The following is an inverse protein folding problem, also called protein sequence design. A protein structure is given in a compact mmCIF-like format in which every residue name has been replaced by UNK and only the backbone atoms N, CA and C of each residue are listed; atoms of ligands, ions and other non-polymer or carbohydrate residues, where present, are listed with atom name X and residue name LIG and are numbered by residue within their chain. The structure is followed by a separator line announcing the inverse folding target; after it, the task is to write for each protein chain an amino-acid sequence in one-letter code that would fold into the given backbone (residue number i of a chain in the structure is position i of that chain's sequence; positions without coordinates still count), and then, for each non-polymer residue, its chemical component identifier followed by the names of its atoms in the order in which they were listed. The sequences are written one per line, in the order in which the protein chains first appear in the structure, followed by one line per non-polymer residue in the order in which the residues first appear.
data_IF_175351166512
#
_entry.id   IF_175351166512
#
_cell.length_a   1.000
_cell.length_b   1.000
_cell.length_c   1.000
_cell.angle_alpha   90.00
_cell.angle_beta   90.00
_cell.angle_gamma   90.00
#
_symmetry.space_group_name_H-M   'P 1'
#
loop_
_entity.id
_entity.type
_entity.pdbx_description
1 polymer ?
#
# COMPACT_ATOMS: atom_id res chain seq x y z
N UNK A 1 -22.46 -5.04 -2.19
CA UNK A 1 -22.27 -3.46 -1.80
C UNK A 1 -21.59 -3.76 -3.09
N UNK A 2 -21.75 -3.02 -4.74
CA UNK A 2 -20.35 -2.97 -5.53
C UNK A 2 -19.16 -2.20 -5.19
N UNK A 3 -18.25 -2.67 -5.22
CA UNK A 3 -16.78 -2.07 -4.95
C UNK A 3 -16.68 -0.69 -5.91
N UNK A 4 -17.27 -0.08 -6.86
CA UNK A 4 -17.42 0.95 -7.28
C UNK A 4 -18.21 1.96 -7.06
N UNK A 5 -19.22 2.12 -5.38
CA UNK A 5 -19.73 2.79 -4.90
C UNK A 5 -18.85 3.68 -3.96
N UNK A 6 -17.79 3.45 -3.45
CA UNK A 6 -16.92 4.18 -2.46
C UNK A 6 -16.06 5.49 -3.38
N UNK A 7 -16.33 6.68 -3.03
CA UNK A 7 -15.87 7.85 -3.77
C UNK A 7 -13.89 6.97 -3.89
N UNK A 8 -13.05 7.70 -4.52
CA UNK A 8 -11.80 7.63 -4.85
C UNK A 8 -11.55 8.18 -3.31
N UNK A 9 -11.67 9.63 -3.13
CA UNK A 9 -11.47 10.33 -2.22
C UNK A 9 -11.47 9.76 -0.40
N UNK A 10 -12.39 8.70 -0.26
CA UNK A 10 -13.17 7.65 0.58
C UNK A 10 -11.95 6.83 0.59
N UNK A 11 -11.06 6.44 -0.26
CA UNK A 11 -10.13 5.13 0.26
C UNK A 11 -8.87 5.36 0.23
N UNK A 12 -8.39 4.73 1.54
CA UNK A 12 -7.08 4.87 2.05
C UNK A 12 -5.83 4.21 1.13
N UNK A 13 -4.92 5.10 0.73
CA UNK A 13 -4.12 5.14 -0.49
C UNK A 13 -3.08 4.64 -0.37
N UNK A 14 -2.62 3.31 -0.63
CA UNK A 14 -1.35 2.77 -0.27
C UNK A 14 -0.37 2.81 -1.67
N UNK A 15 0.78 3.05 -0.96
CA UNK A 15 1.89 3.39 -1.84
C UNK A 15 2.98 2.22 -1.88
N UNK A 16 3.14 1.52 -3.19
CA UNK A 16 3.87 1.03 -3.49
C UNK A 16 4.77 0.74 -4.28
N UNK A 17 6.21 0.98 -3.50
CA UNK A 17 7.52 1.57 -3.70
C UNK A 17 8.76 0.30 -3.75
N UNK A 18 9.67 0.55 -4.31
CA UNK A 18 10.64 -0.64 -4.27
C UNK A 18 11.46 -0.96 -5.44
N UNK A 19 12.43 -1.43 -5.62
CA UNK A 19 13.30 -2.11 -7.13
C UNK A 19 12.51 -2.78 -7.94
N UNK A 20 13.08 -2.84 -9.09
CA UNK A 20 12.27 -3.95 -10.30
C UNK A 20 12.41 -5.11 -9.59
N UNK A 21 12.02 -5.80 -9.98
CA UNK A 21 11.88 -7.45 -9.28
C UNK A 21 11.99 -7.61 -7.65
N UNK A 22 11.60 -6.15 -6.69
CA UNK A 22 11.32 -6.83 -5.77
C UNK A 22 10.59 -7.61 -5.16
N UNK A 23 9.42 -8.21 -6.42
CA UNK A 23 8.70 -8.44 -5.82
C UNK A 23 6.97 -7.77 -5.35
N UNK A 24 7.16 -6.57 -5.77
CA UNK A 24 5.50 -5.59 -5.95
C UNK A 24 4.26 -6.33 -5.88
N UNK A 25 4.11 -6.79 -7.40
CA UNK A 25 3.04 -7.30 -8.03
C UNK A 25 2.50 -8.79 -7.83
N UNK A 26 3.83 -9.67 -6.98
CA UNK A 26 3.47 -10.36 -6.22
C UNK A 26 2.79 -10.49 -5.21
N UNK A 27 3.19 -9.36 -4.45
CA UNK A 27 2.93 -8.94 -3.24
C UNK A 27 1.54 -8.31 -3.22
N UNK A 28 1.74 -7.79 -4.00
CA UNK A 28 -0.01 -7.12 -3.91
C UNK A 28 -0.99 -8.51 -4.42
N UNK A 29 -0.57 -9.27 -5.29
CA UNK A 29 -1.83 -10.35 -5.40
C UNK A 29 -1.67 -10.94 -4.03
N UNK A 30 -0.62 -11.47 -3.91
CA UNK A 30 -0.93 -11.82 -2.41
C UNK A 30 -1.60 -11.38 -0.88
N UNK A 31 -1.54 -10.35 -0.79
CA UNK A 31 -2.21 -9.19 -0.05
C UNK A 31 -3.81 -9.42 -0.48
N UNK A 32 -4.12 -9.17 -1.87
CA UNK A 32 -5.51 -9.23 -2.73
C UNK A 32 -6.27 -10.55 -2.80
N UNK A 33 -5.36 -11.67 -2.33
CA UNK A 33 -5.46 -13.16 -2.78
C UNK A 33 -6.18 -13.37 -4.14
N UNK A 34 -6.01 -12.46 -4.93
CA UNK A 34 -6.27 -12.37 -6.32
C UNK A 34 -5.26 -12.61 -6.98
N UNK A 35 -5.15 -13.02 -8.38
CA UNK A 35 -4.48 -13.08 -9.38
C UNK A 35 -4.74 -11.97 -10.42
N UNK A 36 -4.78 -10.56 -9.51
CA UNK A 36 -4.54 -9.81 -10.22
C UNK A 36 -3.54 -9.56 -11.12
N UNK A 37 -3.22 -10.50 -11.79
CA UNK A 37 -1.47 -9.86 -12.42
C UNK A 37 -1.63 -8.92 -13.41
N UNK A 38 -1.16 -8.14 -12.94
CA UNK A 38 -0.82 -6.97 -13.57
C UNK A 38 -0.17 -6.94 -15.11
N UNK A 39 -0.91 -8.16 -16.10
CA UNK A 39 -0.32 -8.21 -17.52
C UNK A 39 -0.72 -7.05 -18.32
N UNK A 40 0.00 -6.19 -17.76
CA UNK A 40 0.78 -4.82 -18.85
C UNK A 40 1.76 -5.58 -19.68
N UNK A 41 0.16 -6.50 -20.84
CA UNK A 41 1.13 -7.14 -21.92
C UNK A 41 1.42 -5.92 -23.36
N UNK A 42 1.51 -4.57 -22.26
CA UNK A 42 2.24 -3.87 -23.27
C UNK A 42 3.98 -3.65 -22.60
N UNK A 43 4.98 -4.55 -23.45
CA UNK A 43 5.79 -4.36 -23.63
C UNK A 43 6.84 -2.89 -23.94
N UNK A 44 6.15 -2.31 -22.99
CA UNK A 44 6.16 -0.88 -23.14
C UNK A 44 6.92 -0.28 -21.90
N UNK A 45 8.16 0.40 -21.66
CA UNK A 45 8.28 1.25 -20.47
C UNK A 45 7.49 1.83 -19.68
N UNK A 46 6.54 1.02 -18.97
CA UNK A 46 5.56 1.66 -18.04
C UNK A 46 6.17 2.58 -17.36
N UNK A 47 6.30 3.65 -16.84
CA UNK A 47 6.60 5.23 -16.26
C UNK A 47 5.62 5.25 -15.18
N UNK A 48 4.58 4.90 -15.48
CA UNK A 48 3.03 5.43 -15.12
C UNK A 48 2.72 4.65 -13.77
N UNK A 49 1.79 5.25 -12.70
CA UNK A 49 1.75 4.41 -11.87
C UNK A 49 0.25 4.00 -12.00
N UNK A 50 0.05 2.68 -11.61
CA UNK A 50 -1.21 1.99 -11.88
C UNK A 50 -2.01 2.14 -10.46
N UNK A 51 -3.03 2.58 -10.73
CA UNK A 51 -4.35 3.02 -9.38
C UNK A 51 -5.23 1.37 -9.84
N UNK A 52 -5.39 1.12 -8.39
CA UNK A 52 -6.34 -0.21 -8.56
C UNK A 52 -7.33 -0.24 -7.22
N UNK A 53 -8.26 0.54 -7.25
CA UNK A 53 -9.72 -0.02 -6.35
C UNK A 53 -9.85 -1.52 -5.79
N UNK A 54 -9.62 -1.53 -4.55
CA UNK A 54 -9.75 -2.99 -3.79
C UNK A 54 -10.42 -2.70 -2.66
N UNK A 55 -10.95 -4.14 -1.70
CA UNK A 55 -11.01 -4.23 -0.68
C UNK A 55 -10.14 -5.35 0.24
N UNK A 56 -9.20 -4.45 1.43
CA UNK A 56 -8.59 -4.79 1.89
C UNK A 56 -8.79 -5.14 3.34
N UNK A 57 -9.50 -6.05 3.90
CA UNK A 57 -9.85 -6.68 5.43
C UNK A 57 -8.08 -6.67 6.24
N UNK A 58 -8.70 -6.09 7.49
CA UNK A 58 -9.92 -5.63 7.94
C UNK A 58 -9.77 -4.23 7.75
N UNK A 59 -8.77 -3.85 6.74
CA UNK A 59 -9.11 -1.47 6.60
C UNK A 59 -10.60 -1.20 5.48
N UNK A 60 -11.01 -2.74 5.14
CA UNK A 60 -12.13 -2.19 4.12
C UNK A 60 -11.48 -1.35 2.70
N UNK A 61 -12.29 -0.41 2.42
CA UNK A 61 -11.76 0.14 1.12
C UNK A 61 -10.39 0.24 0.84
N UNK A 62 -9.90 0.19 -0.36
CA UNK A 62 -8.38 1.03 -0.02
C UNK A 62 -8.20 0.94 -1.83
N UNK A 63 -7.24 2.21 -1.99
CA UNK A 63 -6.56 2.41 -3.37
C UNK A 63 -4.89 2.10 -3.67
N UNK A 64 -4.79 0.71 -4.45
CA UNK A 64 -3.59 0.64 -4.10
C UNK A 64 -3.09 1.36 -5.18
N UNK A 65 -1.59 1.98 -4.87
CA UNK A 65 -1.13 2.92 -6.20
C UNK A 65 0.32 1.99 -6.56
N UNK A 66 0.89 1.17 -7.50
CA UNK A 66 1.85 0.57 -8.12
C UNK A 66 2.85 1.21 -8.52
N UNK A 67 3.57 1.36 -7.95
CA UNK A 67 4.69 2.48 -8.66
C UNK A 67 5.81 1.87 -9.86
N UNK A 68 6.46 2.32 -10.79
CA UNK A 68 7.50 1.63 -11.54
C UNK A 68 8.64 1.42 -10.60
N UNK A 69 9.42 0.15 -10.84
CA UNK A 69 10.47 -0.04 -10.02
C UNK A 69 11.77 1.79 -9.71
N UNK A 70 11.97 1.25 -9.28
CA UNK A 70 12.83 2.58 -8.93
C UNK A 70 14.05 2.01 -9.08
N UNK A 71 14.74 1.72 -10.35
CA UNK A 71 16.36 1.95 -10.74
C UNK A 71 16.66 2.92 -11.04
N UNK A 72 18.25 2.66 -10.90
CA UNK A 72 19.42 4.09 -10.93
C UNK A 72 19.53 4.19 -12.36
N UNK A 73 19.61 3.26 -13.20
CA UNK A 73 20.03 3.47 -14.76
C UNK A 73 19.47 4.48 -15.57
N UNK A 74 20.06 5.77 -16.20
CA UNK A 74 19.62 6.17 -17.34
C UNK A 74 18.57 6.98 -16.91
N UNK A 75 18.06 7.80 -18.03
CA UNK A 75 17.20 9.06 -18.35
C UNK A 75 16.07 8.40 -17.68
N UNK A 76 15.06 7.11 -18.13
CA UNK A 76 14.26 6.61 -17.37
C UNK A 76 14.25 6.23 -16.00
N UNK A 77 15.44 5.96 -15.16
CA UNK A 77 15.47 5.95 -13.97
C UNK A 77 15.31 7.15 -13.20
N UNK A 78 15.39 8.13 -13.70
CA UNK A 78 15.25 9.70 -13.01
C UNK A 78 14.05 9.92 -12.98
N UNK A 79 12.90 9.50 -14.34
CA UNK A 79 11.57 9.84 -14.95
C UNK A 79 11.22 9.01 -13.77
N UNK A 80 11.82 7.47 -13.58
CA UNK A 80 10.46 6.57 -12.32
C UNK A 80 10.79 7.38 -10.94
N UNK A 81 11.93 7.73 -10.50
CA UNK A 81 12.08 7.97 -9.47
C UNK A 81 11.27 9.70 -9.39
N UNK A 82 11.14 10.73 -9.97
CA UNK A 82 10.25 11.57 -10.13
C UNK A 82 8.86 11.36 -9.88
N UNK A 83 8.40 10.37 -10.42
CA UNK A 83 6.78 9.74 -10.47
C UNK A 83 6.69 9.18 -9.45
N UNK A 84 7.37 8.34 -8.77
CA UNK A 84 7.41 7.71 -7.63
C UNK A 84 7.29 8.53 -6.26
N UNK A 85 8.27 9.80 -6.55
CA UNK A 85 8.08 10.70 -5.32
C UNK A 85 6.58 11.99 -5.67
N UNK A 86 6.06 12.01 -7.00
CA UNK A 86 4.74 12.33 -7.17
C UNK A 86 3.61 11.66 -6.35
N UNK A 87 3.97 10.39 -6.51
CA UNK A 87 2.84 9.28 -5.96
C UNK A 87 2.77 9.24 -4.32
N UNK A 88 3.59 9.90 -3.75
CA UNK A 88 3.82 9.70 -2.60
C UNK A 88 3.16 11.26 -2.32
N UNK A 89 2.74 12.15 -2.45
CA UNK A 89 1.79 13.25 -2.21
C UNK A 89 0.62 12.50 -2.45
N UNK A 90 -0.32 11.55 -2.39
CA UNK A 90 -1.14 11.18 -2.74
C UNK A 90 -1.25 9.48 -1.90
N UNK A 91 -0.44 9.66 -0.93
CA UNK A 91 -0.04 8.37 -0.59
C UNK A 91 -0.25 8.56 1.52
N UNK A 92 -1.63 7.86 2.03
CA UNK A 92 -1.47 7.70 3.09
C UNK A 92 -0.48 6.77 3.80
N UNK A 93 -0.12 5.78 3.18
CA UNK A 93 0.64 4.65 3.83
C UNK A 93 1.32 4.41 2.67
N UNK A 94 2.79 4.15 3.17
CA UNK A 94 3.52 4.11 1.78
C UNK A 94 4.26 2.71 2.42
N UNK A 95 4.54 1.34 1.26
CA UNK A 95 5.22 0.34 1.47
C UNK A 95 6.40 0.40 0.61
N UNK A 96 7.34 -0.06 1.40
CA UNK A 96 8.82 -0.19 0.78
C UNK A 96 9.25 -1.37 0.48
N UNK A 97 8.98 -1.90 -0.82
CA UNK A 97 9.51 -3.93 -0.69
C UNK A 97 10.73 -3.99 -0.97
N UNK A 98 11.38 -4.44 -0.42
CA UNK A 98 12.75 -4.63 -0.44
C UNK A 98 13.19 -6.22 -0.90
N UNK A 99 13.87 -6.55 -1.45
CA UNK A 99 14.32 -7.87 -1.38
C UNK A 99 14.88 -8.55 -0.79
N UNK A 100 14.72 -10.12 -0.37
CA UNK A 100 15.67 -10.02 0.94
C UNK A 100 17.07 -10.51 0.55
N UNK A 101 17.26 -10.90 -0.59
CA UNK A 101 18.31 -11.67 -1.47
C UNK A 101 19.02 -10.37 -1.35
N UNK A 102 18.97 -9.41 -1.94
CA UNK A 102 20.07 -8.63 -2.69
C UNK A 102 20.18 -7.20 -1.13
N UNK A 103 18.94 -6.70 -0.54
CA UNK A 103 19.36 -5.91 0.68
C UNK A 103 18.94 -4.39 -0.04
N UNK A 104 18.57 -3.33 1.15
CA UNK A 104 18.28 -2.33 1.13
C UNK A 104 19.02 -1.48 -0.35
N UNK A 105 18.96 -0.79 -0.93
CA UNK A 105 19.72 -0.05 -1.99
C UNK A 105 20.27 1.79 -1.42
N UNK A 106 20.56 2.59 -2.33
CA UNK A 106 20.77 3.52 -1.88
C UNK A 106 19.55 4.43 -2.04
N UNK A 107 19.09 4.27 -3.11
CA UNK A 107 17.54 4.63 -3.40
C UNK A 107 16.30 4.50 -2.53
N UNK A 108 16.40 3.12 -1.99
CA UNK A 108 15.14 2.27 -1.19
C UNK A 108 15.62 3.35 0.29
N UNK A 109 16.77 3.65 0.34
CA UNK A 109 17.42 4.50 1.70
C UNK A 109 16.98 6.04 1.38
N UNK A 110 16.88 6.81 0.45
CA UNK A 110 17.00 8.01 0.18
C UNK A 110 15.19 8.16 0.13
N UNK A 111 14.64 7.09 -0.65
CA UNK A 111 12.95 7.28 -0.96
C UNK A 111 12.50 6.94 0.97
N UNK A 112 12.83 6.00 1.84
CA UNK A 112 12.39 5.94 3.16
C UNK A 112 12.86 7.50 4.13
N UNK A 113 13.67 7.55 3.84
CA UNK A 113 14.29 9.20 4.45
C UNK A 113 13.49 10.23 3.71
N UNK A 114 12.69 10.30 2.95
CA UNK A 114 12.16 11.46 2.55
C UNK A 114 10.90 11.01 2.87
N UNK A 115 10.16 9.51 2.58
CA UNK A 115 9.03 9.31 3.39
C UNK A 115 8.51 9.66 4.56
N UNK A 116 9.86 9.50 5.20
CA UNK A 116 9.72 10.28 6.77
C UNK A 116 10.06 11.56 7.31
N UNK A 117 10.60 12.18 6.21
CA UNK A 117 10.50 13.61 6.49
C UNK A 117 8.91 14.14 6.02
N UNK A 118 8.47 13.75 5.23
CA UNK A 118 7.04 13.95 4.88
C UNK A 118 6.06 13.47 6.39
N UNK A 119 6.46 12.72 7.09
CA UNK A 119 5.74 12.35 8.13
C UNK A 119 4.28 10.77 7.73
N UNK A 120 4.78 10.91 6.65
CA UNK A 120 3.61 9.73 6.07
C UNK A 120 3.72 8.33 6.30
N UNK A 121 2.97 7.48 7.04
CA UNK A 121 3.27 6.24 7.44
C UNK A 121 4.06 5.17 6.97
N UNK A 122 5.13 4.29 7.36
CA UNK A 122 5.87 3.65 6.54
C UNK A 122 5.55 2.09 7.17
N UNK A 123 6.10 0.95 6.39
CA UNK A 123 6.00 0.10 6.38
C UNK A 123 7.43 -0.48 5.29
N UNK A 124 8.23 -1.06 5.94
CA UNK A 124 9.35 -1.28 4.94
C UNK A 124 9.10 -3.48 5.20
N UNK A 125 8.68 -3.63 4.08
CA UNK A 125 8.66 -4.94 3.74
C UNK A 125 9.73 -5.88 3.05
N UNK A 126 10.72 -6.79 3.82
CA UNK A 126 11.57 -7.10 2.75
C UNK A 126 11.02 -8.35 2.46
N UNK A 127 10.42 -8.66 1.51
CA UNK A 127 10.12 -9.85 0.43
C UNK A 127 11.17 -10.76 0.04
N UNK A 128 10.87 -12.08 0.08
CA UNK A 128 11.16 -13.22 -0.45
C UNK A 128 12.41 -13.63 0.78
N UNK A 129 12.32 -13.35 1.76
CA UNK A 129 12.44 -13.75 3.51
C UNK A 129 12.69 -15.54 3.52
N UNK A 130 12.43 -16.18 2.82
CA UNK A 130 12.96 -17.38 2.39
C UNK A 130 14.10 -17.58 2.38
N UNK A 131 14.49 -16.66 1.40
CA UNK A 131 16.07 -16.85 0.69
C UNK A 131 17.13 -16.18 1.99
N UNK A 132 16.90 -16.13 2.94
CA UNK A 132 17.75 -15.44 3.83
C UNK A 132 17.73 -16.27 5.53
N UNK A 133 18.48 -15.99 6.01
CA UNK A 133 18.87 -16.85 7.58
C UNK A 133 18.57 -15.80 8.18
N UNK A 134 18.60 -15.84 9.65
CA UNK A 134 18.28 -15.42 11.08
C UNK A 134 19.25 -14.30 11.44
N UNK A 135 20.73 -14.13 10.79
CA UNK A 135 21.45 -13.34 11.14
C UNK A 135 21.38 -12.23 9.91
N UNK A 136 20.76 -12.36 8.93
CA UNK A 136 20.71 -11.84 7.95
C UNK A 136 19.71 -10.57 8.41
N UNK A 137 18.09 -11.27 9.09
CA UNK A 137 17.11 -10.89 9.20
C UNK A 137 17.93 -9.78 10.57
N UNK A 138 18.45 -9.91 11.42
CA UNK A 138 19.13 -9.22 12.65
C UNK A 138 19.64 -7.90 12.14
N UNK A 139 20.67 -8.31 10.51
CA UNK A 139 21.28 -7.08 10.00
C UNK A 139 20.62 -6.46 10.07
N UNK A 140 19.14 -6.99 8.75
CA UNK A 140 18.13 -5.80 8.01
C UNK A 140 17.50 -4.62 9.28
N UNK A 141 17.15 -5.28 10.13
CA UNK A 141 16.63 -5.10 11.77
C UNK A 141 17.64 -3.36 12.29
N UNK A 142 18.94 -4.20 12.60
CA UNK A 142 19.93 -2.79 12.34
C UNK A 142 20.07 -1.63 11.82
N UNK A 143 20.03 -2.13 10.66
CA UNK A 143 19.89 -0.87 9.54
C UNK A 143 18.80 -0.66 8.85
N UNK A 144 17.46 -0.52 9.55
CA UNK A 144 16.65 -0.05 9.03
C UNK A 144 15.80 0.52 10.65
N UNK A 145 16.61 1.11 11.87
CA UNK A 145 15.46 1.10 12.71
C UNK A 145 14.54 1.95 12.77
N UNK A 146 14.45 3.37 11.99
CA UNK A 146 12.99 3.82 12.16
C UNK A 146 12.03 3.24 11.07
N UNK A 147 11.78 2.03 11.17
CA UNK A 147 10.28 1.47 10.48
C UNK A 147 9.92 0.48 10.83
N UNK A 148 8.82 0.25 11.08
CA UNK A 148 7.82 -1.22 11.43
C UNK A 148 8.65 -1.99 9.92
N UNK A 149 9.26 -2.67 10.03
CA UNK A 149 10.16 -3.79 9.48
C UNK A 149 9.05 -5.05 9.35
N UNK A 150 8.93 -5.88 8.18
CA UNK A 150 8.10 -6.82 8.31
C UNK A 150 9.06 -7.64 7.44
N UNK A 151 9.01 -9.27 7.46
CA UNK A 151 9.87 -10.10 6.75
C UNK A 151 8.49 -11.03 6.11
N UNK A 152 8.49 -11.10 5.06
CA UNK A 152 7.34 -11.86 4.41
C UNK A 152 7.84 -12.95 2.53
N UNK A 153 7.19 -13.61 2.66
CA UNK A 153 7.18 -14.36 1.39
C UNK A 153 6.17 -14.51 0.58
N UNK A 154 5.88 -13.49 -0.78
CA UNK A 154 4.79 -13.80 -1.40
C UNK A 154 4.46 -14.70 -2.11
N UNK A 155 5.56 -15.23 -2.35
CA UNK A 155 5.69 -16.83 -2.83
C UNK A 155 5.12 -17.89 -2.46
N UNK A 156 5.40 -18.36 -1.27
CA UNK A 156 4.97 -18.92 0.01
C UNK A 156 4.10 -18.72 0.92
N UNK A 157 3.58 -17.38 0.59
CA UNK A 157 2.34 -16.53 1.32
C UNK A 157 2.72 -16.73 2.83
N UNK A 158 4.03 -16.35 3.09
CA UNK A 158 4.21 -16.30 4.59
C UNK A 158 4.33 -15.10 5.08
N UNK A 159 3.80 -15.52 6.04
CA UNK A 159 3.52 -13.28 6.86
C UNK A 159 2.68 -12.54 6.10
N UNK A 160 1.87 -12.99 5.33
CA UNK A 160 0.72 -12.11 4.64
C UNK A 160 -0.45 -11.68 5.50
N UNK A 161 -0.74 -12.05 6.66
CA UNK A 161 -1.49 -11.95 7.08
C UNK A 161 -1.22 -11.12 8.12
N UNK A 162 0.00 -11.10 8.66
CA UNK A 162 0.96 -10.07 9.82
C UNK A 162 0.89 -9.27 9.44
N UNK A 163 1.38 -9.01 8.19
CA UNK A 163 1.49 -7.55 6.54
C UNK A 163 -0.04 -6.92 6.36
N UNK A 164 -1.46 -7.29 6.29
CA UNK A 164 -2.57 -7.07 6.50
C UNK A 164 -2.68 -6.61 8.03
N UNK A 165 -2.43 -7.05 9.00
CA UNK A 165 -2.98 -6.61 10.39
C UNK A 165 -1.89 -5.39 10.25
N UNK A 166 -0.48 -4.91 9.57
CA UNK A 166 0.23 -4.60 9.95
C UNK A 166 -0.19 -2.59 9.12
N UNK A 167 -0.99 -2.94 8.29
CA UNK A 167 -1.48 -2.06 7.58
C UNK A 167 -2.41 -1.72 7.64
N UNK A 168 -3.32 -2.00 8.50
CA UNK A 168 -4.51 -1.96 9.00
C UNK A 168 -4.26 -0.71 10.69
N UNK A 169 -2.84 -1.38 11.19
CA UNK A 169 -2.98 -0.99 12.47
C UNK A 169 -1.97 0.76 11.94
N UNK A 170 -1.71 0.71 10.85
CA UNK A 170 -0.56 2.13 10.56
C UNK A 170 -1.24 2.67 9.83
N UNK A 171 -2.48 2.79 9.46
CA UNK A 171 -3.14 3.70 8.65
C UNK A 171 -3.92 4.67 9.75
N UNK A 172 -3.61 6.07 9.92
CA UNK A 172 -3.87 6.73 11.00
C UNK A 172 -5.62 6.29 11.19
N UNK A 173 -6.18 6.35 12.68
CA UNK A 173 -7.33 6.49 12.70
C UNK A 173 -7.55 7.99 12.40
N UNK A 174 -9.02 8.08 11.55
CA UNK A 174 -9.38 9.09 10.63
C UNK A 174 -10.26 9.39 11.92
N UNK A 175 -9.56 10.61 12.49
CA UNK A 175 -10.43 11.55 13.63
C UNK A 175 -11.15 12.36 12.75
N UNK A 176 -10.86 12.64 11.55
CA UNK A 176 -12.11 13.11 10.63
C UNK A 176 -12.90 11.96 10.26
N UNK A 177 -13.01 10.72 10.38
CA UNK A 177 -14.49 9.96 10.29
C UNK A 177 -15.40 11.08 10.56
N UNK A 178 -16.02 12.34 9.58
CA UNK A 178 -17.03 13.02 9.89
C UNK A 178 -18.35 12.32 10.20
N UNK A 179 -18.39 12.64 11.64
CA UNK A 179 -19.47 12.40 12.60
C UNK A 179 -20.69 13.15 11.85
N UNK A 180 -21.34 12.56 10.86
CA UNK A 180 -21.96 12.97 9.87
C UNK A 180 -23.46 13.59 10.77
N UNK A 181 -23.43 13.47 12.33
CA UNK A 181 -24.57 13.62 13.42
C UNK A 181 -24.09 13.47 14.56
N UNK A 182 -23.50 12.98 14.65
CA UNK A 182 -22.54 12.45 16.44
C UNK A 182 -22.55 13.93 17.11
N UNK A 183 -21.76 14.77 16.37
CA UNK A 183 -22.02 16.17 16.91
C UNK A 183 -22.74 17.31 17.47
N UNK A 184 -24.11 16.77 16.87
CA UNK A 184 -25.19 17.20 16.66
C UNK A 184 -26.04 16.66 18.05
N UNK A 185 -26.19 15.31 18.55
CA UNK A 185 -26.84 14.59 19.00
C UNK A 185 -26.26 14.49 20.88
N UNK A 186 -27.48 14.70 21.51
CA UNK A 186 -27.54 15.11 23.01
C UNK A 186 -27.67 13.68 23.14
N UNK A 187 -27.17 13.32 24.85
CA UNK A 187 -27.83 12.20 25.44
C UNK A 187 -29.44 11.74 25.40
N UNK A 188 -30.39 11.01 24.87
CA UNK A 188 -31.33 10.42 24.62
C UNK A 188 -31.83 11.36 23.68
N UNK A 189 -30.88 11.82 22.31
CA UNK A 189 -31.68 12.43 21.41
C UNK A 189 -32.13 10.99 20.33
N UNK A 190 -33.32 11.12 19.78
CA UNK A 190 -33.76 10.14 18.59
C UNK A 190 -33.30 10.52 16.97
N UNK A 191 -32.94 9.37 16.42
CA UNK A 191 -32.18 9.41 15.14
C UNK A 191 -33.43 8.86 14.70
N UNK A 192 -33.47 9.48 13.50
CA UNK A 192 -34.62 8.69 12.13
C UNK A 192 -33.59 8.67 10.76
N UNK A 193 -33.43 7.23 10.67
CA UNK A 193 -32.31 7.22 9.34
C UNK A 193 -33.52 7.20 8.62
N UNK A 194 -33.52 7.70 7.47
CA UNK A 194 -33.85 7.67 5.93
C UNK A 194 -33.31 6.78 4.95
N UNK A 195 -33.68 6.29 4.85
CA UNK A 195 -32.85 5.21 3.81
C UNK A 195 -33.91 5.07 1.98
N UNK A 196 -33.44 5.96 0.95
CA UNK A 196 -33.80 5.30 -0.10
C UNK A 196 -34.24 4.40 -0.39
N UNK A 197 -35.70 3.57 -0.74
CA UNK A 197 -35.12 1.97 -1.87
C UNK A 197 -35.75 2.20 -2.90
N UNK A 198 -34.18 1.89 -3.44
CA UNK A 198 -34.13 1.90 -5.25
C UNK A 198 -35.51 0.71 -5.70
N UNK A 199 -36.75 0.27 -6.08
CA UNK A 199 -37.18 -0.34 -6.91
C UNK A 199 -36.79 -0.54 -7.94
N UNK A 200 -36.12 -1.73 -8.42
CA UNK A 200 -35.61 -2.48 -9.37
C UNK A 200 -36.91 -2.73 -10.18
N UNK A 201 -37.72 -1.47 -10.89
CA UNK A 201 -38.21 -2.07 -11.33
C UNK A 201 -37.64 -3.07 -13.14
N UNK A 202 -38.31 -3.94 -13.02
CA UNK A 202 -38.20 -5.01 -13.98
C UNK A 202 -38.83 -4.67 -15.06
N UNK A 203 -38.14 -4.06 -16.02
CA UNK A 203 -38.63 -4.40 -17.64
C UNK A 203 -37.71 -5.71 -18.28
#
# INVERSE_FOLDING_TARGET
MSLNATPSSERVHIGIFGKRNAGKSSLINAITGQNLAIVSEAKGTTTDPVYKAMELLPLGPVMIIDTPGIDDEGVLGSLRIQKAYQVLNKTDIALVIIDAAVGPSAEDLRLIKRINAKKIPLLIVINKCETINEDKKTAYQALLPNGKLLFVSAEQKLNIFELKEAIAQTVPADENKAQIVADLLSPSDFVVLVVPIRSEEHT
#
